data_IF_075655950343
#
_entry.id   IF_075655950343
#
_cell.length_a   1.000
_cell.length_b   1.000
_cell.length_c   1.000
_cell.angle_alpha   90.00
_cell.angle_beta   90.00
_cell.angle_gamma   90.00
#
_symmetry.space_group_name_H-M   'P 1'
#
loop_
_entity.id
_entity.type
_entity.pdbx_description
1 polymer ?
#
# COMPACT_ATOMS: atom_id res chain seq x y z
N UNK A 1 -42.24 34.96 -26.37
CA UNK A 1 -41.16 34.55 -25.17
C UNK A 1 -41.25 33.58 -24.32
N UNK A 2 -40.30 33.26 -24.99
CA UNK A 2 -40.24 31.61 -23.62
C UNK A 2 -38.96 31.75 -22.94
N UNK A 3 -39.19 31.52 -21.93
CA UNK A 3 -38.18 31.50 -20.65
C UNK A 3 -37.75 30.02 -20.53
N UNK A 4 -36.59 29.70 -20.85
CA UNK A 4 -36.32 28.76 -20.42
C UNK A 4 -36.47 27.99 -18.99
N UNK A 5 -37.82 26.61 -19.09
CA UNK A 5 -37.71 26.17 -18.10
C UNK A 5 -36.80 25.58 -16.81
N UNK A 6 -36.58 26.32 -15.60
CA UNK A 6 -35.10 25.96 -14.93
C UNK A 6 -35.32 24.57 -14.75
N UNK A 7 -35.04 23.85 -15.36
CA UNK A 7 -34.37 21.91 -15.61
C UNK A 7 -33.08 21.75 -14.04
N UNK A 8 -33.66 22.37 -13.40
CA UNK A 8 -32.55 21.51 -12.13
C UNK A 8 -32.45 21.76 -10.79
N UNK A 9 -32.67 20.75 -9.86
CA UNK A 9 -33.33 20.56 -8.72
C UNK A 9 -32.98 19.52 -7.82
N UNK A 10 -33.73 18.32 -8.55
CA UNK A 10 -33.67 17.15 -7.75
C UNK A 10 -32.66 15.89 -8.07
N UNK A 11 -32.75 16.05 -9.27
CA UNK A 11 -31.11 14.91 -10.12
C UNK A 11 -30.16 15.26 -10.08
N UNK A 12 -30.13 16.83 -9.91
CA UNK A 12 -28.25 17.01 -10.16
C UNK A 12 -28.08 17.07 -8.28
N UNK A 13 -28.73 17.38 -7.58
CA UNK A 13 -27.86 17.23 -6.21
C UNK A 13 -28.48 15.69 -5.69
N UNK A 14 -28.85 14.50 -6.48
CA UNK A 14 -28.77 13.14 -6.23
C UNK A 14 -27.30 12.69 -6.57
N UNK A 15 -26.93 13.06 -8.05
CA UNK A 15 -25.77 12.90 -8.68
C UNK A 15 -24.22 13.62 -7.94
N UNK A 16 -25.05 14.90 -7.64
CA UNK A 16 -23.76 15.71 -6.88
C UNK A 16 -23.58 14.93 -5.36
N UNK A 17 -24.54 14.21 -4.63
CA UNK A 17 -24.32 13.63 -3.68
C UNK A 17 -23.68 12.24 -3.76
N UNK A 18 -24.11 11.53 -5.07
CA UNK A 18 -23.42 10.09 -5.19
C UNK A 18 -21.79 10.48 -5.61
N UNK A 19 -21.72 11.30 -6.08
CA UNK A 19 -20.19 11.85 -6.44
C UNK A 19 -19.23 12.30 -5.28
N UNK A 20 -20.09 13.32 -4.47
CA UNK A 20 -19.04 13.35 -3.02
C UNK A 20 -19.02 11.68 -1.93
N UNK A 21 -19.80 10.74 -2.50
CA UNK A 21 -19.50 9.41 -1.41
C UNK A 21 -18.61 8.81 -2.37
N UNK A 22 -18.34 9.21 -3.82
CA UNK A 22 -16.93 8.36 -4.18
C UNK A 22 -16.00 8.87 -3.89
N UNK A 23 -15.95 10.68 -3.53
CA UNK A 23 -14.78 11.07 -3.23
C UNK A 23 -14.26 10.81 -2.17
N UNK A 24 -15.41 10.66 -1.04
CA UNK A 24 -14.68 11.11 0.32
C UNK A 24 -14.65 8.52 0.58
N UNK A 25 -14.93 8.10 -0.64
CA UNK A 25 -14.88 6.73 -0.43
C UNK A 25 -13.03 7.03 -0.66
N UNK A 26 -12.72 7.52 -2.16
CA UNK A 26 -11.45 7.43 -2.51
C UNK A 26 -10.61 8.03 -1.59
N UNK A 27 -10.83 9.31 -0.86
CA UNK A 27 -9.99 9.79 -0.23
C UNK A 27 -9.56 8.75 1.20
N UNK A 28 -10.74 8.28 1.75
CA UNK A 28 -10.75 7.36 2.75
C UNK A 28 -9.66 6.17 2.33
N UNK A 29 -9.62 5.48 0.80
CA UNK A 29 -8.74 4.18 0.66
C UNK A 29 -7.60 5.20 0.81
N UNK A 30 -7.11 6.27 0.15
CA UNK A 30 -5.76 6.99 0.25
C UNK A 30 -4.99 7.00 1.72
N UNK A 31 -6.19 7.34 2.67
CA UNK A 31 -5.60 8.02 4.01
C UNK A 31 -5.60 6.24 4.58
N UNK A 32 -6.30 5.51 4.12
CA UNK A 32 -6.21 4.10 4.81
C UNK A 32 -4.61 3.48 4.18
N UNK A 33 -4.76 3.47 3.12
CA UNK A 33 -3.59 3.11 2.44
C UNK A 33 -2.07 3.80 2.98
N UNK A 34 -1.67 5.27 3.36
CA UNK A 34 -1.46 5.77 3.74
C UNK A 34 -0.46 5.18 5.33
N UNK A 35 -1.76 5.05 5.84
CA UNK A 35 -1.87 4.38 7.34
C UNK A 35 -1.11 3.07 7.44
N UNK A 36 -1.79 2.15 6.58
CA UNK A 36 -1.08 1.01 6.37
C UNK A 36 0.24 0.97 6.07
N UNK A 37 0.70 1.64 5.25
CA UNK A 37 2.37 1.80 4.84
C UNK A 37 2.83 2.22 6.11
N UNK A 38 2.39 2.93 6.88
CA UNK A 38 3.35 3.77 7.82
C UNK A 38 3.30 2.64 9.06
N UNK A 39 2.11 2.18 9.14
CA UNK A 39 2.43 1.49 10.92
C UNK A 39 2.83 -0.42 10.21
N UNK A 40 1.92 -0.53 9.74
CA UNK A 40 2.37 -2.04 9.10
C UNK A 40 3.90 -2.53 8.44
N UNK A 41 3.88 -1.73 7.13
CA UNK A 41 5.19 -1.78 6.04
C UNK A 41 6.41 -0.82 6.57
N UNK A 42 6.45 -0.62 7.59
CA UNK A 42 7.93 0.66 8.13
C UNK A 42 8.59 -0.77 9.36
N UNK A 43 9.76 -0.65 8.43
CA UNK A 43 10.75 -1.91 9.31
C UNK A 43 12.25 -0.51 9.59
N UNK A 44 12.29 -0.35 11.08
CA UNK A 44 13.22 0.36 11.82
C UNK A 44 14.52 -0.45 12.50
N UNK A 45 15.15 -0.77 12.16
CA UNK A 45 16.32 -0.93 12.91
C UNK A 45 17.18 -0.45 13.48
N UNK A 46 17.01 -0.27 14.99
CA UNK A 46 17.94 0.74 16.22
C UNK A 46 19.47 0.72 15.87
N UNK A 47 20.10 1.21 16.52
CA UNK A 47 21.71 1.36 16.51
C UNK A 47 22.23 0.38 17.21
N UNK A 48 23.07 -0.19 16.23
CA UNK A 48 23.37 -1.78 16.55
C UNK A 48 22.21 -3.07 15.95
N UNK A 49 21.38 -2.49 15.14
CA UNK A 49 20.38 -3.89 15.25
C UNK A 49 20.81 -3.99 13.67
N UNK A 50 20.21 -5.19 12.88
CA UNK A 50 19.95 -5.18 11.89
C UNK A 50 19.19 -5.97 11.87
N UNK A 51 18.01 -5.73 10.18
CA UNK A 51 17.48 -6.34 9.86
C UNK A 51 17.32 -7.79 8.92
N UNK A 52 17.14 -9.02 9.17
CA UNK A 52 16.91 -10.21 8.07
C UNK A 52 15.76 -10.09 7.07
N UNK A 53 16.03 -9.99 6.16
CA UNK A 53 14.63 -10.22 5.49
C UNK A 53 14.23 -11.63 4.93
N UNK A 54 12.74 -12.07 5.41
CA UNK A 54 12.22 -13.67 4.79
C UNK A 54 11.20 -13.11 3.35
N UNK A 55 11.15 -13.42 2.86
CA UNK A 55 10.38 -13.36 1.42
C UNK A 55 9.65 -14.64 1.79
N UNK A 56 8.00 -14.36 1.98
CA UNK A 56 7.23 -15.58 1.94
C UNK A 56 6.69 -16.07 0.75
N UNK A 57 6.99 -15.92 -0.43
CA UNK A 57 6.37 -15.90 -1.94
C UNK A 57 7.43 -15.85 -2.43
N UNK A 58 7.29 -15.65 -3.42
CA UNK A 58 8.39 -16.51 -5.07
C UNK A 58 9.09 -17.88 -4.95
N UNK A 59 9.96 -17.99 -5.71
CA UNK A 59 10.18 -19.37 -6.43
C UNK A 59 10.83 -20.52 -5.21
N UNK A 60 10.74 -21.68 -4.89
CA UNK A 60 11.32 -22.37 -4.30
C UNK A 60 12.86 -22.41 -4.64
N UNK A 61 13.97 -22.21 -3.35
CA UNK A 61 15.65 -22.68 -3.18
C UNK A 61 15.10 -23.90 -4.02
N UNK A 62 16.71 -24.00 -4.42
CA UNK A 62 17.21 -25.23 -5.21
C UNK A 62 17.30 -25.97 -3.67
N UNK A 63 17.69 -27.39 -3.48
CA UNK A 63 17.62 -28.52 -2.21
C UNK A 63 18.88 -27.64 -1.43
N UNK A 64 19.66 -27.98 -2.66
CA UNK A 64 21.61 -27.17 -1.49
C UNK A 64 21.51 -25.77 -1.05
N UNK A 65 20.64 -25.36 -1.65
CA UNK A 65 20.77 -23.66 -0.60
C UNK A 65 19.66 -22.92 -0.14
N UNK A 66 20.40 -22.74 0.96
CA UNK A 66 19.39 -21.73 2.13
C UNK A 66 19.07 -20.82 2.60
N UNK A 67 20.03 -19.66 1.19
CA UNK A 67 20.10 -18.14 1.30
C UNK A 67 18.79 -17.83 -0.58
N UNK A 68 18.45 -17.08 -0.18
CA UNK A 68 18.12 -16.55 -1.22
C UNK A 68 18.82 -15.28 -1.77
N UNK A 69 19.77 -15.82 -2.50
CA UNK A 69 20.58 -14.61 -3.25
C UNK A 69 19.97 -13.59 -3.99
N UNK A 70 18.58 -13.49 -4.23
CA UNK A 70 18.21 -12.67 -4.74
C UNK A 70 16.17 -12.40 -4.98
N UNK A 71 15.98 -11.42 -5.14
CA UNK A 71 14.33 -11.32 -4.59
C UNK A 71 13.87 -12.25 -4.89
N UNK A 72 13.50 -12.77 -6.57
CA UNK A 72 13.11 -13.87 -7.22
C UNK A 72 12.84 -14.91 -5.83
N UNK A 73 13.79 -15.31 -5.40
CA UNK A 73 13.34 -16.81 -4.33
C UNK A 73 12.62 -16.52 -3.54
N UNK A 74 11.49 -17.31 -2.66
CA UNK A 74 11.12 -17.05 -1.43
C UNK A 74 12.66 -17.65 -0.24
N UNK A 75 12.16 -17.38 0.91
CA UNK A 75 13.22 -17.90 1.99
C UNK A 75 13.84 -16.09 2.71
N UNK A 76 14.97 -16.62 3.53
CA UNK A 76 15.88 -15.92 3.50
C UNK A 76 16.83 -15.32 2.75
N UNK A 77 16.76 -13.83 3.01
CA UNK A 77 17.21 -13.23 1.78
C UNK A 77 19.03 -12.93 2.41
N UNK A 78 19.95 -12.49 1.32
CA UNK A 78 20.98 -12.31 1.75
C UNK A 78 21.43 -11.10 1.75
N UNK A 79 20.62 -9.75 1.28
CA UNK A 79 20.74 -8.77 2.12
C UNK A 79 20.00 -8.28 3.01
N UNK A 80 20.91 -7.71 4.08
CA UNK A 80 20.38 -7.32 5.18
C UNK A 80 19.78 -5.39 5.36
N UNK A 81 19.25 -5.18 6.35
CA UNK A 81 19.03 -3.86 6.57
C UNK A 81 19.67 -3.53 7.58
N UNK A 82 20.71 -2.33 7.00
CA UNK A 82 21.15 -2.05 8.50
C UNK A 82 20.27 -0.56 9.49
N UNK A 83 20.73 0.09 10.28
CA UNK A 83 20.21 0.96 10.57
C UNK A 83 19.77 2.48 9.90
N UNK A 84 18.60 2.32 9.98
CA UNK A 84 17.35 3.82 8.73
C UNK A 84 16.22 2.72 9.15
N UNK A 85 15.47 3.93 7.98
CA UNK A 85 14.33 3.37 7.71
C UNK A 85 13.60 2.80 6.44
N UNK A 86 12.80 1.75 6.46
CA UNK A 86 12.65 1.30 4.99
C UNK A 86 11.08 0.49 5.19
N UNK A 87 10.48 0.57 3.62
CA UNK A 87 9.48 0.32 3.60
C UNK A 87 9.53 -1.48 2.74
N UNK A 88 8.85 -1.94 3.41
CA UNK A 88 8.42 -3.64 3.07
C UNK A 88 7.21 -4.03 3.43
N UNK A 89 6.72 -4.76 2.00
CA UNK A 89 5.62 -5.79 2.26
C UNK A 89 5.49 -6.72 3.47
N UNK A 90 4.60 -6.42 4.16
CA UNK A 90 4.58 -7.83 5.74
C UNK A 90 4.49 -9.21 5.65
#
# INVERSE_FOLDING_TARGET
MNEPRPTGGLPNLLVTLLKMTGVVFTLGLIAFAGIFVWFFCRIEPEAGEIAVLIHKTGKNLPPEQVIATNATWKGIQLEVLTEGRYFYNP
#
